data_IF_980712721058
#
_entry.id   IF_980712721058
#
_cell.length_a   1.000
_cell.length_b   1.000
_cell.length_c   1.000
_cell.angle_alpha   90.00
_cell.angle_beta   90.00
_cell.angle_gamma   90.00
#
_symmetry.space_group_name_H-M   'P 1'
#
loop_
_entity.id
_entity.type
_entity.pdbx_description
1 polymer ?
#
# COMPACT_ATOMS: atom_id res chain seq x y z
N UNK A 1 -47.42 43.88 -15.43
CA UNK A 1 -45.85 43.72 -15.13
C UNK A 1 -45.70 43.25 -14.01
N UNK A 2 -45.14 41.60 -13.89
CA UNK A 2 -44.93 40.58 -12.57
C UNK A 2 -43.08 40.26 -12.90
N UNK A 3 -42.41 41.16 -12.11
CA UNK A 3 -41.02 40.94 -11.56
C UNK A 3 -40.59 39.09 -11.15
N UNK A 4 -40.10 38.55 -11.76
CA UNK A 4 -39.61 37.16 -10.93
C UNK A 4 -38.12 37.52 -10.26
N UNK A 5 -38.09 37.14 -9.15
CA UNK A 5 -36.73 37.01 -8.55
C UNK A 5 -35.97 36.35 -9.16
N UNK A 6 -34.63 36.82 -10.03
CA UNK A 6 -33.23 36.12 -10.40
C UNK A 6 -33.26 35.42 -9.38
N UNK A 7 -32.98 34.53 -8.57
CA UNK A 7 -32.71 33.73 -7.53
C UNK A 7 -30.97 32.73 -8.39
N UNK A 8 -29.85 33.40 -7.74
CA UNK A 8 -28.60 33.08 -8.50
C UNK A 8 -28.00 31.32 -8.03
N UNK A 9 -28.71 30.60 -9.31
CA UNK A 9 -28.14 29.54 -8.51
C UNK A 9 -26.85 29.02 -8.85
N UNK A 10 -25.98 29.17 -7.25
CA UNK A 10 -24.77 28.32 -7.42
C UNK A 10 -25.08 27.15 -8.23
N UNK A 11 -23.87 27.42 -9.01
CA UNK A 11 -23.41 26.54 -10.18
C UNK A 11 -22.81 25.70 -8.87
N UNK A 12 -23.45 24.34 -8.22
CA UNK A 12 -22.77 23.35 -7.29
C UNK A 12 -21.88 22.43 -8.46
N UNK A 13 -20.65 22.76 -8.81
CA UNK A 13 -19.69 22.05 -9.57
C UNK A 13 -19.89 20.78 -8.65
N UNK A 14 -20.40 20.08 -9.51
CA UNK A 14 -20.27 18.28 -8.87
C UNK A 14 -18.36 18.73 -8.91
N UNK A 15 -17.73 18.30 -7.73
CA UNK A 15 -15.95 18.06 -8.18
C UNK A 15 -16.40 16.59 -8.26
N UNK A 16 -16.58 16.75 -9.83
CA UNK A 16 -16.13 15.19 -10.33
C UNK A 16 -14.75 14.60 -9.59
N UNK A 17 -14.91 13.82 -8.73
CA UNK A 17 -14.10 13.39 -7.87
C UNK A 17 -12.77 12.94 -8.70
N UNK A 18 -11.83 14.10 -8.85
CA UNK A 18 -10.74 13.57 -9.70
C UNK A 18 -9.85 12.56 -9.02
N UNK A 19 -9.91 11.54 -9.31
CA UNK A 19 -9.05 10.26 -8.90
C UNK A 19 -8.02 11.02 -9.44
N UNK A 20 -7.49 11.62 -8.49
CA UNK A 20 -5.89 11.78 -8.93
C UNK A 20 -5.32 10.08 -9.49
N UNK A 21 -4.46 10.06 -10.42
CA UNK A 21 -3.50 8.87 -10.94
C UNK A 21 -3.16 8.33 -9.32
N UNK A 22 -4.14 7.21 -8.90
CA UNK A 22 -3.23 6.47 -8.23
C UNK A 22 -2.15 5.41 -8.44
N UNK A 23 -1.16 6.33 -8.06
CA UNK A 23 0.25 6.01 -8.55
C UNK A 23 0.85 4.87 -7.94
N UNK A 24 1.23 3.82 -8.71
CA UNK A 24 1.41 2.40 -8.22
C UNK A 24 2.98 2.32 -7.81
N UNK A 25 3.77 1.95 -6.97
CA UNK A 25 5.00 2.59 -6.11
C UNK A 25 5.08 0.66 -5.75
N UNK A 26 6.38 -0.05 -6.54
CA UNK A 26 7.09 -1.51 -6.24
C UNK A 26 8.25 -0.66 -4.82
N UNK A 27 7.86 -1.63 -4.28
CA UNK A 27 8.92 -1.37 -2.99
C UNK A 27 9.72 -2.63 -3.00
N UNK A 28 11.26 -2.74 -3.13
CA UNK A 28 11.96 -3.67 -2.70
C UNK A 28 12.81 -3.82 -1.40
N UNK A 29 12.48 -4.80 -0.41
CA UNK A 29 12.62 -4.53 1.09
C UNK A 29 13.50 -5.93 1.16
N UNK A 30 14.78 -5.34 1.98
CA UNK A 30 15.62 -6.42 2.20
C UNK A 30 16.00 -6.65 3.63
N UNK A 31 15.42 -7.59 4.44
CA UNK A 31 15.45 -8.39 5.59
C UNK A 31 16.82 -9.01 5.79
N UNK A 32 17.41 -9.37 7.35
CA UNK A 32 18.23 -10.01 7.25
C UNK A 32 18.00 -10.61 9.27
N UNK A 33 17.52 -9.73 10.04
CA UNK A 33 17.31 -10.21 11.55
C UNK A 33 15.68 -9.11 11.55
N UNK A 34 15.49 -9.21 12.80
CA UNK A 34 14.04 -8.58 13.58
C UNK A 34 12.96 -9.01 12.91
N UNK A 35 12.56 -10.37 12.99
CA UNK A 35 11.09 -10.56 11.86
C UNK A 35 10.11 -9.45 12.47
N UNK A 36 10.15 -9.17 13.60
CA UNK A 36 9.38 -8.94 14.27
C UNK A 36 8.90 -6.95 13.99
N UNK A 37 10.24 -6.43 13.43
CA UNK A 37 10.45 -5.14 13.23
C UNK A 37 9.93 -5.03 11.84
N UNK A 38 10.15 -6.07 11.05
CA UNK A 38 9.71 -6.04 9.32
C UNK A 38 8.34 -6.15 9.49
N UNK A 39 7.70 -7.02 10.34
CA UNK A 39 6.25 -6.91 10.40
C UNK A 39 5.36 -5.70 11.02
N UNK A 40 5.99 -4.89 11.85
CA UNK A 40 5.57 -3.73 12.27
C UNK A 40 5.55 -2.21 10.94
N UNK A 41 6.94 -2.81 10.41
CA UNK A 41 7.32 -1.68 9.32
C UNK A 41 5.87 -2.27 7.96
N UNK A 42 6.01 -3.24 8.04
CA UNK A 42 5.19 -3.67 6.58
C UNK A 42 4.30 -3.25 6.60
N UNK A 43 3.38 -3.75 8.09
CA UNK A 43 1.96 -3.88 8.25
C UNK A 43 1.79 -1.46 7.77
N UNK A 44 2.29 -0.61 8.44
CA UNK A 44 2.28 0.36 8.49
C UNK A 44 2.26 0.57 7.03
N UNK A 45 2.78 0.25 6.24
CA UNK A 45 3.16 0.74 4.61
C UNK A 45 2.05 0.01 3.62
N UNK A 46 1.72 -0.98 3.93
CA UNK A 46 1.01 -2.22 3.17
C UNK A 46 -0.12 -1.73 2.84
N UNK A 47 -0.28 -1.44 1.06
CA UNK A 47 -1.64 -1.00 0.58
C UNK A 47 -2.14 -2.12 -0.39
N UNK A 48 -2.90 -2.68 -0.90
CA UNK A 48 -3.28 -3.47 -1.53
C UNK A 48 -3.37 -3.29 -3.25
N UNK A 49 -2.73 -1.71 -3.60
CA UNK A 49 -2.40 -1.16 -4.60
C UNK A 49 -1.36 -1.44 -5.41
N UNK A 50 -0.25 -1.94 -4.46
CA UNK A 50 1.23 -1.49 -4.16
C UNK A 50 1.66 -2.80 -4.48
N UNK A 51 3.56 -2.75 -5.13
CA UNK A 51 3.59 -4.08 -4.81
C UNK A 51 4.70 -4.07 -4.61
N UNK A 52 5.00 -5.44 -3.84
CA UNK A 52 6.39 -5.39 -2.45
C UNK A 52 7.20 -6.79 -2.58
N UNK A 53 8.25 -6.42 -2.97
CA UNK A 53 9.16 -7.69 -3.05
C UNK A 53 10.09 -7.55 -1.92
N UNK A 54 10.01 -8.76 -1.55
CA UNK A 54 10.96 -8.96 0.08
C UNK A 54 11.97 -9.93 -0.24
N UNK A 55 13.22 -9.49 -0.24
CA UNK A 55 14.43 -10.19 0.03
C UNK A 55 14.69 -10.59 1.34
N UNK A 56 15.07 -11.64 1.73
CA UNK A 56 15.67 -11.87 2.93
C UNK A 56 17.16 -12.32 2.27
N UNK A 57 17.79 -11.75 3.15
CA UNK A 57 19.17 -12.23 2.80
C UNK A 57 19.48 -13.67 3.45
N UNK A 58 21.01 -14.18 2.39
CA UNK A 58 21.33 -15.61 2.85
C UNK A 58 21.35 -15.80 4.16
N UNK A 59 21.87 -14.78 5.24
CA UNK A 59 22.35 -15.02 6.24
C UNK A 59 21.55 -14.68 7.76
N UNK A 60 20.23 -14.62 7.27
CA UNK A 60 19.52 -14.67 7.93
C UNK A 60 19.20 -16.28 8.38
N UNK A 61 18.60 -16.39 9.91
CA UNK A 61 18.41 -17.26 10.26
C UNK A 61 17.25 -18.20 9.78
N UNK A 62 17.28 -19.54 9.84
CA UNK A 62 15.41 -20.14 9.56
C UNK A 62 14.66 -19.32 10.28
N UNK A 63 15.09 -19.31 11.87
CA UNK A 63 13.64 -19.21 12.23
C UNK A 63 13.04 -17.67 11.58
N UNK A 64 14.20 -16.63 11.20
CA UNK A 64 13.68 -15.25 10.75
C UNK A 64 12.68 -15.42 9.39
N UNK A 65 13.63 -16.41 8.47
CA UNK A 65 13.30 -16.60 7.52
C UNK A 65 11.98 -17.14 7.76
N UNK A 66 11.52 -18.32 8.26
CA UNK A 66 10.34 -18.64 8.40
C UNK A 66 9.02 -17.53 9.12
N UNK A 67 9.07 -16.57 10.00
CA UNK A 67 8.77 -16.27 10.48
C UNK A 67 7.98 -14.77 9.64
N UNK A 68 9.02 -14.50 8.92
CA UNK A 68 8.66 -13.74 7.56
C UNK A 68 7.83 -14.74 6.75
N UNK A 69 8.07 -15.31 6.09
CA UNK A 69 7.21 -15.87 5.17
C UNK A 69 5.53 -16.62 5.15
N UNK A 70 5.95 -17.02 6.58
CA UNK A 70 4.25 -17.08 7.03
C UNK A 70 3.58 -15.74 7.38
N UNK A 71 3.99 -14.60 7.87
CA UNK A 71 3.53 -13.33 7.62
C UNK A 71 3.10 -13.46 6.55
N UNK A 72 3.88 -13.27 4.78
CA UNK A 72 3.95 -12.67 4.59
C UNK A 72 2.80 -13.37 3.54
N UNK A 73 2.58 -14.77 3.79
CA UNK A 73 1.77 -15.70 2.63
C UNK A 73 0.03 -15.11 2.92
N UNK A 74 -0.25 -14.50 4.05
CA UNK A 74 -1.38 -13.62 4.01
C UNK A 74 -1.97 -12.70 3.26
N UNK A 75 -0.71 -12.18 2.40
CA UNK A 75 -0.74 -10.58 1.51
C UNK A 75 -0.96 -11.20 0.11
N UNK A 76 -1.56 -11.20 -0.59
CA UNK A 76 -2.17 -11.36 -1.54
C UNK A 76 -1.61 -10.85 -2.67
N UNK A 77 -0.55 -10.03 -2.82
CA UNK A 77 0.26 -8.93 -3.47
C UNK A 77 1.77 -9.30 -3.49
N UNK A 78 2.02 -9.90 -1.93
CA UNK A 78 3.78 -9.77 -1.85
C UNK A 78 4.37 -10.87 -2.41
N UNK A 79 5.28 -10.79 -2.77
CA UNK A 79 5.98 -11.82 -3.69
C UNK A 79 7.36 -12.00 -2.81
N UNK A 80 8.09 -13.45 -2.47
CA UNK A 80 8.77 -13.86 -1.61
C UNK A 80 9.99 -13.99 -2.90
N UNK A 81 11.45 -13.72 -2.38
CA UNK A 81 12.37 -14.09 -3.26
C UNK A 81 13.59 -14.63 -2.32
N UNK A 82 13.67 -15.63 -1.89
CA UNK A 82 15.10 -16.15 -1.35
C UNK A 82 16.33 -16.11 -2.42
N UNK A 83 17.67 -15.43 -2.43
CA UNK A 83 18.62 -15.76 -3.32
C UNK A 83 20.09 -16.81 -2.30
#
# INVERSE_FOLDING_TARGET
>A
MQTHPIIPQTLSQTIGEHSSPQVRIAYFIMVHQRPETFKALFEKIYTRDQFYLIHIDRKASSETTEAIQDYIVQYPKSTFWKV
#
